data_IF_307146125980
#
_entry.id   IF_307146125980
#
_cell.length_a   1.000
_cell.length_b   1.000
_cell.length_c   1.000
_cell.angle_alpha   90.00
_cell.angle_beta   90.00
_cell.angle_gamma   90.00
#
_symmetry.space_group_name_H-M   'P 1'
#
loop_
_entity.id
_entity.type
_entity.pdbx_description
1 polymer ?
#
# COMPACT_ATOMS: atom_id res chain seq x y z
N UNK A 1 6.34 -15.48 -12.75
CA UNK A 1 6.51 -14.19 -13.20
C UNK A 1 6.23 -14.02 -14.63
N UNK A 2 6.30 -13.13 -15.32
CA UNK A 2 5.47 -13.28 -16.66
C UNK A 2 6.55 -13.76 -17.67
N UNK A 3 6.14 -14.28 -18.58
CA UNK A 3 7.38 -15.39 -19.71
C UNK A 3 7.58 -14.14 -20.29
N UNK A 4 7.33 -13.00 -20.80
CA UNK A 4 7.78 -11.89 -21.40
C UNK A 4 9.26 -11.07 -20.57
N UNK A 5 9.33 -11.12 -19.61
CA UNK A 5 10.24 -10.20 -19.10
C UNK A 5 11.61 -10.88 -19.74
N UNK A 6 11.33 -10.24 -20.78
CA UNK A 6 13.01 -10.93 -22.16
C UNK A 6 14.46 -10.40 -21.35
N UNK A 7 14.06 -8.88 -20.27
CA UNK A 7 15.51 -8.76 -20.25
C UNK A 7 15.09 -8.47 -18.31
N UNK A 8 15.77 -8.83 -17.50
CA UNK A 8 15.64 -8.86 -15.89
C UNK A 8 16.27 -8.43 -14.71
N UNK A 9 16.58 -6.96 -15.06
CA UNK A 9 17.75 -6.06 -14.33
C UNK A 9 19.29 -7.28 -14.15
N UNK A 10 19.27 -8.35 -14.39
CA UNK A 10 19.73 -9.82 -14.10
C UNK A 10 21.77 -9.24 -15.27
N UNK A 11 21.35 -8.65 -16.04
CA UNK A 11 22.77 -8.23 -17.14
C UNK A 11 24.00 -7.55 -16.20
N UNK A 12 23.51 -7.22 -14.82
CA UNK A 12 24.51 -6.45 -14.29
C UNK A 12 24.44 -7.62 -12.62
N UNK A 13 23.82 -8.45 -13.26
CA UNK A 13 23.97 -9.32 -11.86
C UNK A 13 25.20 -10.47 -12.00
N UNK A 14 26.40 -10.18 -10.93
CA UNK A 14 27.09 -11.23 -11.16
C UNK A 14 26.75 -12.81 -11.17
N UNK A 15 25.64 -13.26 -10.16
CA UNK A 15 25.69 -14.45 -10.18
C UNK A 15 23.97 -14.79 -9.99
N UNK A 16 23.09 -15.09 -10.82
CA UNK A 16 21.39 -15.31 -11.11
C UNK A 16 21.04 -16.84 -10.07
N UNK A 17 20.40 -16.97 -8.96
CA UNK A 17 19.49 -18.14 -9.07
C UNK A 17 18.24 -17.62 -9.14
N UNK A 18 16.89 -18.54 -9.23
CA UNK A 18 15.56 -18.53 -9.20
C UNK A 18 15.13 -19.98 -8.91
N UNK A 19 14.33 -19.41 -7.73
CA UNK A 19 13.53 -20.83 -6.77
C UNK A 19 12.29 -20.29 -7.11
N UNK A 20 11.10 -21.27 -6.94
CA UNK A 20 9.69 -20.60 -6.62
C UNK A 20 9.03 -21.62 -6.55
N UNK A 21 7.18 -21.40 -7.23
CA UNK A 21 6.91 -22.63 -7.20
C UNK A 21 6.70 -23.07 -8.55
N UNK A 22 6.34 -24.79 -8.75
CA UNK A 22 6.81 -25.64 -9.71
C UNK A 22 5.57 -25.04 -10.76
N UNK A 23 4.62 -25.04 -10.71
CA UNK A 23 3.83 -24.74 -11.14
C UNK A 23 3.34 -22.94 -11.29
N UNK A 24 1.86 -22.36 -11.87
CA UNK A 24 1.37 -21.05 -11.93
C UNK A 24 0.99 -20.68 -10.45
N UNK A 25 2.13 -19.72 -10.06
CA UNK A 25 1.71 -19.03 -8.19
C UNK A 25 0.38 -19.13 -7.96
N UNK A 26 -0.15 -19.66 -6.56
CA UNK A 26 -1.95 -19.54 -6.99
C UNK A 26 -2.12 -17.86 -6.42
N UNK A 27 -1.39 -16.92 -6.31
CA UNK A 27 -1.82 -15.91 -6.47
C UNK A 27 -2.42 -15.47 -7.82
N UNK A 28 -2.13 -15.86 -9.21
CA UNK A 28 -2.49 -15.18 -10.18
C UNK A 28 -4.05 -15.48 -10.23
N UNK A 29 -4.61 -16.93 -9.54
CA UNK A 29 -5.59 -17.31 -9.33
C UNK A 29 -6.83 -16.79 -8.09
N UNK A 30 -6.46 -15.54 -7.49
CA UNK A 30 -7.15 -14.99 -6.02
C UNK A 30 -8.23 -13.90 -7.00
N UNK A 31 -8.84 -13.92 -5.73
CA UNK A 31 -10.56 -13.20 -6.52
C UNK A 31 -10.36 -11.54 -7.39
N UNK A 32 -9.42 -11.05 -6.01
CA UNK A 32 -9.42 -9.72 -6.83
C UNK A 32 -8.68 -9.50 -8.12
N UNK A 33 -7.81 -10.40 -8.17
CA UNK A 33 -7.43 -10.12 -9.94
C UNK A 33 -8.54 -10.82 -10.80
N UNK A 34 -8.86 -11.68 -10.69
CA UNK A 34 -10.04 -12.58 -11.41
C UNK A 34 -11.47 -11.25 -11.30
N UNK A 35 -11.66 -10.37 -10.38
CA UNK A 35 -12.86 -10.12 -10.57
C UNK A 35 -12.44 -8.60 -10.12
N UNK A 36 -11.73 -8.11 -10.64
CA UNK A 36 -11.40 -6.88 -9.95
C UNK A 36 -12.24 -5.66 -9.59
N UNK A 37 -13.64 -5.97 -10.36
CA UNK A 37 -14.53 -4.46 -10.16
C UNK A 37 -15.55 -5.42 -9.43
N UNK A 38 -15.56 -6.22 -9.09
CA UNK A 38 -16.46 -6.92 -8.18
C UNK A 38 -16.42 -5.98 -6.43
N UNK A 39 -17.55 -5.75 -5.81
CA UNK A 39 -17.43 -5.31 -4.35
C UNK A 39 -16.40 -6.65 -3.68
N UNK A 40 -15.53 -5.45 -2.57
CA UNK A 40 -14.43 -6.00 -2.12
C UNK A 40 -15.50 -6.71 -0.87
N UNK A 41 -15.31 -8.53 -0.79
CA UNK A 41 -15.75 -9.06 0.46
C UNK A 41 -15.10 -8.92 1.38
N UNK A 42 -14.92 -8.24 2.43
CA UNK A 42 -13.94 -8.53 4.01
C UNK A 42 -14.37 -9.66 4.11
N UNK A 43 -13.22 -10.64 3.83
CA UNK A 43 -13.58 -12.00 4.36
C UNK A 43 -12.35 -12.17 5.06
N UNK A 44 -12.01 -12.73 6.19
CA UNK A 44 -10.86 -13.31 6.95
C UNK A 44 -9.95 -14.32 5.77
N UNK A 45 -10.90 -14.88 5.06
CA UNK A 45 -10.10 -15.86 3.87
C UNK A 45 -9.41 -15.85 2.54
N UNK A 46 -9.72 -14.16 2.21
CA UNK A 46 -8.59 -13.29 1.62
C UNK A 46 -7.23 -12.97 1.98
N UNK A 47 -7.52 -12.39 3.40
CA UNK A 47 -6.23 -12.67 4.09
C UNK A 47 -5.37 -13.71 4.19
N UNK A 48 -6.33 -14.83 4.32
CA UNK A 48 -5.55 -16.22 4.49
C UNK A 48 -4.66 -16.77 3.81
N UNK A 49 -5.52 -16.63 2.47
CA UNK A 49 -4.95 -17.01 1.62
C UNK A 49 -3.79 -16.04 1.00
N UNK A 50 -3.74 -14.95 1.02
CA UNK A 50 -2.80 -13.98 1.14
C UNK A 50 -1.24 -14.52 1.71
N UNK A 51 -1.45 -14.77 2.83
CA UNK A 51 -0.51 -15.55 4.24
C UNK A 51 -0.26 -16.65 3.74
N UNK A 52 -1.32 -17.65 3.18
CA UNK A 52 -0.81 -18.73 2.84
C UNK A 52 0.15 -18.98 2.32
N UNK A 53 -0.27 -18.34 1.03
CA UNK A 53 0.83 -18.19 -0.60
C UNK A 53 2.17 -17.77 -0.27
N UNK A 54 2.86 -16.57 0.77
CA UNK A 54 3.64 -16.48 1.35
C UNK A 54 4.34 -17.14 2.04
N UNK A 55 3.59 -18.14 3.22
CA UNK A 55 4.17 -18.97 3.50
C UNK A 55 4.62 -20.17 2.40
N UNK A 56 3.97 -20.57 1.75
CA UNK A 56 4.42 -21.63 1.01
C UNK A 56 5.80 -21.27 -0.15
N UNK A 57 5.71 -19.80 -0.71
CA UNK A 57 7.46 -19.28 -1.12
C UNK A 57 7.77 -19.27 0.15
N UNK A 58 7.81 -19.00 0.93
CA UNK A 58 8.78 -19.33 2.00
C UNK A 58 9.28 -20.42 2.58
N UNK A 59 8.59 -21.66 2.66
CA UNK A 59 8.68 -23.33 2.98
C UNK A 59 9.79 -23.46 1.53
N UNK A 60 9.47 -23.44 0.26
CA UNK A 60 9.85 -23.68 -1.11
C UNK A 60 11.34 -23.00 -0.67
N UNK A 61 11.30 -21.80 -0.22
CA UNK A 61 13.41 -21.11 0.09
C UNK A 61 13.83 -21.66 1.29
N UNK A 62 12.80 -22.11 2.46
CA UNK A 62 13.99 -22.75 3.37
C UNK A 62 14.30 -24.26 3.26
N UNK A 63 13.82 -24.95 2.15
CA UNK A 63 13.97 -26.35 1.80
C UNK A 63 14.84 -26.18 0.42
N UNK A 64 15.17 -25.35 -0.18
CA UNK A 64 15.65 -25.46 -1.57
C UNK A 64 17.01 -25.27 -1.41
N UNK A 65 17.65 -26.73 -1.80
CA UNK A 65 19.15 -27.28 -1.60
C UNK A 65 20.39 -26.37 -2.47
N UNK A 66 19.72 -25.22 -3.41
CA UNK A 66 20.35 -24.86 -4.21
C UNK A 66 20.47 -23.06 -3.69
N UNK A 67 19.62 -22.87 -3.40
CA UNK A 67 19.46 -21.27 -3.15
C UNK A 67 20.31 -21.62 -1.81
N UNK A 68 20.00 -22.56 -0.56
CA UNK A 68 21.48 -22.59 0.37
C UNK A 68 22.79 -22.86 0.01
N UNK A 69 23.29 -23.51 -1.23
CA UNK A 69 24.28 -23.43 -1.81
C UNK A 69 24.67 -22.03 -2.54
N UNK A 70 23.62 -21.61 -3.06
CA UNK A 70 23.20 -20.29 -3.34
C UNK A 70 24.23 -19.16 -2.53
N UNK A 71 23.76 -18.98 -1.41
CA UNK A 71 24.10 -17.95 -0.22
C UNK A 71 25.35 -18.51 -0.13
N UNK A 72 25.26 -19.73 0.70
CA UNK A 72 26.86 -19.73 1.40
C UNK A 72 27.98 -19.52 0.51
N UNK A 73 27.94 -19.98 -0.33
CA UNK A 73 29.14 -19.80 -1.76
C UNK A 73 29.75 -18.81 -1.72
N UNK A 74 29.54 -17.61 -1.47
CA UNK A 74 30.23 -16.49 -1.16
C UNK A 74 29.95 -15.49 0.30
N UNK A 75 31.02 -14.59 0.51
CA UNK A 75 30.53 -13.72 1.71
C UNK A 75 29.86 -12.34 1.11
N UNK A 76 28.61 -12.43 1.35
CA UNK A 76 27.92 -10.90 1.29
C UNK A 76 27.96 -9.86 2.31
N UNK A 77 28.32 -8.77 1.63
CA UNK A 77 28.57 -7.74 2.93
C UNK A 77 27.02 -6.97 3.00
N UNK A 78 26.15 -7.33 2.44
CA UNK A 78 24.87 -6.81 2.64
C UNK A 78 23.82 -7.52 1.66
N UNK A 79 22.93 -8.18 2.26
CA UNK A 79 21.70 -8.66 2.28
C UNK A 79 20.06 -7.23 1.69
N UNK A 80 19.65 -7.81 1.28
CA UNK A 80 18.25 -6.70 0.88
C UNK A 80 17.19 -8.03 0.38
N UNK A 81 16.28 -7.73 1.38
CA UNK A 81 14.86 -8.54 1.30
C UNK A 81 13.45 -7.65 1.11
N UNK A 82 12.34 -8.54 0.80
CA UNK A 82 10.92 -7.54 0.76
C UNK A 82 10.57 -7.85 1.95
N UNK A 83 9.90 -7.12 2.81
CA UNK A 83 9.36 -7.22 4.00
C UNK A 83 8.05 -7.45 3.96
N UNK A 84 7.60 -8.69 3.13
CA UNK A 84 6.05 -9.11 3.35
C UNK A 84 6.01 -10.03 3.82
N UNK A 85 7.61 -10.81 4.36
CA UNK A 85 7.75 -12.28 4.87
C UNK A 85 8.93 -12.03 5.58
N UNK A 86 9.43 -12.74 6.52
CA UNK A 86 10.64 -12.67 7.10
C UNK A 86 12.08 -14.12 7.20
N UNK A 87 11.38 -15.08 6.07
CA UNK A 87 12.39 -15.93 5.62
C UNK A 87 13.32 -15.51 4.99
N UNK A 88 13.08 -14.66 4.52
CA UNK A 88 14.38 -13.79 3.37
C UNK A 88 15.34 -13.48 4.85
N UNK A 89 14.97 -13.07 5.07
CA UNK A 89 15.70 -12.00 6.74
C UNK A 89 16.94 -13.22 7.34
N UNK A 90 15.59 -14.29 7.51
CA UNK A 90 16.06 -15.54 8.37
C UNK A 90 17.03 -16.53 7.73
N UNK A 91 17.12 -16.43 6.25
CA UNK A 91 18.21 -17.12 5.93
C UNK A 91 19.36 -16.38 5.35
N UNK A 92 19.23 -14.84 5.50
CA UNK A 92 20.44 -14.34 5.47
C UNK A 92 21.13 -13.92 6.90
N UNK A 93 20.57 -13.82 7.70
CA UNK A 93 21.11 -13.90 9.24
C UNK A 93 21.77 -15.72 9.29
N UNK A 94 21.11 -16.19 9.27
CA UNK A 94 21.50 -17.94 9.49
C UNK A 94 22.62 -18.05 8.49
N UNK A 95 23.18 -17.64 7.65
CA UNK A 95 24.23 -17.43 6.56
C UNK A 95 25.37 -16.26 6.68
N UNK A 96 24.78 -15.28 7.97
CA UNK A 96 25.84 -14.63 8.97
C UNK A 96 26.04 -13.05 7.75
N UNK A 97 25.21 -13.32 7.09
CA UNK A 97 25.35 -12.20 6.72
C UNK A 97 25.09 -10.39 7.69
N UNK A 98 26.38 -9.70 7.70
CA UNK A 98 26.43 -8.76 8.09
C UNK A 98 25.73 -7.27 8.49
N UNK A 99 24.97 -6.90 7.37
CA UNK A 99 24.22 -6.04 7.35
C UNK A 99 22.53 -6.41 6.11
N UNK A 100 21.97 -6.53 7.08
CA UNK A 100 20.35 -6.56 6.43
C UNK A 100 19.23 -5.51 6.55
N UNK A 101 18.96 -5.64 5.11
CA UNK A 101 17.91 -4.53 4.99
C UNK A 101 16.69 -4.77 4.18
N UNK A 102 15.55 -3.86 4.52
CA UNK A 102 14.18 -4.34 3.85
C UNK A 102 14.28 -3.16 2.63
N UNK A 103 13.40 -3.93 1.74
CA UNK A 103 12.52 -2.82 0.44
C UNK A 103 11.42 -3.27 0.08
N UNK A 104 10.59 -2.70 0.13
CA UNK A 104 9.15 -2.58 0.32
C UNK A 104 9.08 -1.92 -0.86
N UNK A 105 7.89 -3.09 -2.01
CA UNK A 105 7.39 -2.33 -3.18
C UNK A 105 6.21 -1.43 -3.27
N UNK A 106 5.65 -1.41 -1.92
CA UNK A 106 4.23 -0.41 -1.65
C UNK A 106 4.84 0.98 -0.81
N UNK A 107 3.86 1.57 -0.29
CA UNK A 107 4.26 2.41 0.78
C UNK A 107 3.69 1.49 1.96
N UNK A 108 4.33 2.54 3.35
CA UNK A 108 4.80 1.69 4.77
C UNK A 108 3.68 1.11 4.52
N UNK A 109 3.96 -0.20 4.84
CA UNK A 109 2.93 -1.07 5.60
C UNK A 109 2.54 -1.12 7.01
N UNK A 110 1.19 -1.47 7.63
CA UNK A 110 1.16 -1.81 9.08
C UNK A 110 1.77 -2.62 9.68
N UNK A 111 2.45 -3.84 9.15
CA UNK A 111 3.63 -5.20 9.39
C UNK A 111 4.76 -4.02 9.88
N UNK A 112 5.52 -3.21 8.97
CA UNK A 112 6.66 -2.44 9.03
C UNK A 112 6.48 -1.40 9.95
N UNK A 113 5.66 -1.06 10.32
CA UNK A 113 5.12 0.25 10.89
C UNK A 113 5.13 -0.59 12.62
N UNK A 114 4.36 -1.61 12.87
CA UNK A 114 4.75 -2.50 14.30
C UNK A 114 6.02 -2.54 14.27
N UNK A 115 6.26 -3.47 13.51
CA UNK A 115 8.01 -3.56 13.57
C UNK A 115 8.94 -2.65 13.59
N UNK A 116 8.46 -1.81 12.96
CA UNK A 116 9.90 -0.85 13.56
C UNK A 116 9.36 0.27 14.79
N UNK A 117 8.30 0.12 15.67
CA UNK A 117 8.02 0.51 16.35
C UNK A 117 7.41 1.98 16.41
N UNK A 118 7.03 2.42 15.27
CA UNK A 118 6.29 3.51 14.37
C UNK A 118 4.93 4.05 15.14
N UNK A 119 4.43 5.25 15.68
CA UNK A 119 3.13 5.08 16.27
C UNK A 119 2.15 4.97 15.17
N UNK A 120 0.98 4.25 15.16
CA UNK A 120 0.15 3.89 14.12
C UNK A 120 -1.11 3.87 14.70
N UNK A 121 -1.48 4.89 15.11
CA UNK A 121 -2.89 5.26 16.40
C UNK A 121 -4.31 5.25 15.33
N UNK A 122 -5.23 3.92 15.16
CA UNK A 122 -6.13 4.00 14.52
C UNK A 122 -7.06 5.43 14.58
N UNK A 123 -6.48 6.59 14.89
CA UNK A 123 -7.21 7.77 14.56
C UNK A 123 -6.63 8.52 13.36
N UNK A 124 -5.70 8.55 12.98
CA UNK A 124 -4.90 8.61 11.67
C UNK A 124 -4.16 7.77 11.14
N UNK A 125 -3.70 6.85 11.39
CA UNK A 125 -3.57 6.04 10.65
C UNK A 125 -4.66 4.77 10.15
N UNK A 126 -4.34 4.83 8.82
CA UNK A 126 -5.47 4.11 8.17
C UNK A 126 -4.55 2.63 7.46
N UNK A 127 -5.35 1.77 7.55
CA UNK A 127 -4.72 0.17 6.95
C UNK A 127 -4.58 0.62 5.18
N UNK A 128 -3.03 -0.05 4.87
CA UNK A 128 -2.60 0.16 3.70
C UNK A 128 -3.44 -0.38 2.48
N UNK A 129 -4.42 -1.23 2.58
CA UNK A 129 -5.40 -1.78 1.82
C UNK A 129 -6.68 -0.96 1.99
N UNK A 130 -7.75 -0.31 3.06
CA UNK A 130 -8.82 -0.02 3.41
C UNK A 130 -8.81 1.08 3.88
N UNK A 131 -9.56 2.31 3.10
CA UNK A 131 -9.50 3.45 3.61
C UNK A 131 -11.12 3.76 3.98
N UNK A 132 -11.04 4.46 5.34
CA UNK A 132 -11.98 4.79 5.80
C UNK A 132 -12.62 7.03 5.83
N UNK A 133 -13.52 7.66 5.84
CA UNK A 133 -13.80 8.82 6.22
C UNK A 133 -13.37 8.97 7.67
N UNK A 134 -12.31 9.21 8.04
CA UNK A 134 -11.46 9.34 9.62
C UNK A 134 -12.59 10.63 10.45
N UNK A 135 -13.03 11.65 9.30
CA UNK A 135 -13.57 12.75 9.57
C UNK A 135 -14.62 12.62 10.60
N UNK A 136 -15.41 11.51 10.18
CA UNK A 136 -16.87 10.79 10.65
C UNK A 136 -16.60 10.10 12.15
N UNK A 137 -17.36 9.98 12.69
CA UNK A 137 -17.42 9.02 13.99
C UNK A 137 -17.09 7.46 13.36
N UNK A 138 -18.03 7.57 12.60
CA UNK A 138 -18.37 6.40 11.76
C UNK A 138 -17.29 5.25 11.49
N UNK A 139 -16.45 6.06 10.37
CA UNK A 139 -15.30 5.81 9.55
C UNK A 139 -14.11 5.71 11.04
N UNK A 140 -13.96 6.55 11.80
CA UNK A 140 -13.20 6.40 12.83
C UNK A 140 -13.36 5.07 13.33
N UNK A 141 -14.89 4.66 13.51
CA UNK A 141 -15.08 3.73 14.25
C UNK A 141 -14.58 2.07 13.33
N UNK A 142 -14.81 2.32 12.34
CA UNK A 142 -14.58 1.14 10.92
C UNK A 142 -12.94 1.05 11.47
N UNK A 143 -12.07 2.24 11.19
CA UNK A 143 -11.06 2.43 11.37
C UNK A 143 -10.19 1.33 12.47
N UNK A 144 -10.88 1.87 13.70
CA UNK A 144 -10.33 1.28 14.92
C UNK A 144 -10.65 0.20 14.59
N UNK A 145 -11.88 -0.76 14.73
CA UNK A 145 -11.87 -2.44 13.64
C UNK A 145 -10.79 -2.85 13.40
N UNK A 146 -10.40 -2.53 12.43
CA UNK A 146 -9.29 -2.40 11.16
C UNK A 146 -7.71 -2.60 11.73
N UNK A 147 -8.02 -1.59 12.44
CA UNK A 147 -6.53 -1.22 13.68
C UNK A 147 -6.34 -2.26 14.54
N UNK A 148 -7.35 -2.93 15.14
CA UNK A 148 -7.67 -3.58 16.03
C UNK A 148 -7.16 -5.01 15.61
N UNK A 149 -8.20 -5.58 14.28
CA UNK A 149 -7.56 -6.64 13.82
C UNK A 149 -6.33 -6.56 13.25
N UNK A 150 -5.52 -6.08 12.57
CA UNK A 150 -4.70 -5.73 12.37
C UNK A 150 -3.71 -6.04 13.10
N UNK A 151 -3.40 -5.32 14.69
CA UNK A 151 -2.76 -5.30 15.57
C UNK A 151 -2.74 -6.80 16.44
N UNK A 152 -3.63 -7.18 16.73
CA UNK A 152 -4.22 -8.22 17.50
C UNK A 152 -4.45 -9.57 16.59
N UNK A 153 -4.45 -9.63 15.40
CA UNK A 153 -5.04 -11.02 14.94
C UNK A 153 -4.25 -11.10 13.67
N UNK A 154 -4.29 -10.47 12.89
CA UNK A 154 -3.30 -10.30 11.94
C UNK A 154 -1.89 -10.66 11.84
N UNK A 155 -0.84 -9.56 12.36
CA UNK A 155 0.41 -9.71 12.49
C UNK A 155 0.83 -10.64 13.65
N UNK A 156 -0.08 -10.71 14.72
CA UNK A 156 0.77 -12.38 15.51
C UNK A 156 0.52 -13.29 14.56
N UNK A 157 -0.75 -13.75 13.98
CA UNK A 157 -0.85 -14.82 12.92
C UNK A 157 0.32 -14.87 12.43
N UNK A 158 0.31 -14.05 11.58
CA UNK A 158 1.55 -13.90 10.06
C UNK A 158 2.94 -14.66 11.55
N UNK A 159 3.30 -13.52 12.21
CA UNK A 159 4.34 -13.88 13.18
C UNK A 159 4.55 -15.36 13.27
N UNK A 160 3.83 -15.94 14.16
CA UNK A 160 3.57 -17.24 14.23
C UNK A 160 4.09 -18.15 13.09
N UNK A 161 2.74 -18.12 12.32
CA UNK A 161 3.04 -18.99 11.17
C UNK A 161 4.15 -19.16 10.39
N UNK A 162 4.95 -17.78 10.11
CA UNK A 162 6.33 -17.77 9.17
C UNK A 162 7.35 -17.75 10.05
N UNK A 163 7.13 -17.57 12.05
CA UNK A 163 7.85 -18.66 13.14
C UNK A 163 7.73 -19.73 13.10
N UNK A 164 7.00 -20.77 12.60
CA UNK A 164 7.21 -22.02 12.98
C UNK A 164 7.69 -22.75 11.95
N UNK A 165 7.43 -21.98 10.82
CA UNK A 165 8.67 -22.49 9.38
C UNK A 165 9.77 -22.33 9.65
N UNK A 166 10.58 -21.19 10.08
CA UNK A 166 11.38 -20.64 10.29
C UNK A 166 12.08 -21.66 11.33
N UNK A 167 11.51 -21.99 12.94
CA UNK A 167 12.09 -22.62 13.13
C UNK A 167 12.04 -24.13 12.94
N UNK A 168 11.03 -24.84 12.42
CA UNK A 168 11.48 -26.24 11.78
C UNK A 168 12.82 -26.21 11.05
N UNK A 169 13.18 -25.64 10.22
CA UNK A 169 13.86 -25.52 9.04
C UNK A 169 15.56 -24.79 9.61
N UNK A 170 15.39 -23.61 10.34
CA UNK A 170 16.32 -22.90 10.60
C UNK A 170 17.02 -23.27 12.07
N UNK A 171 15.74 -23.47 13.32
CA UNK A 171 16.19 -23.93 14.28
C UNK A 171 15.56 -22.93 15.16
N UNK A 172 15.53 -22.97 16.38
CA UNK A 172 14.79 -21.91 17.45
C UNK A 172 15.28 -20.65 17.85
N UNK A 173 16.42 -20.19 17.44
CA UNK A 173 17.19 -18.98 17.55
C UNK A 173 16.42 -17.54 16.27
N UNK A 174 16.27 -18.14 15.62
CA UNK A 174 15.76 -17.12 14.63
C UNK A 174 14.17 -16.76 15.06
N UNK A 175 13.57 -15.90 15.74
CA UNK A 175 12.32 -15.20 16.16
C UNK A 175 12.06 -14.41 14.66
N UNK A 176 10.85 -14.01 14.16
CA UNK A 176 10.32 -13.21 13.48
C UNK A 176 10.25 -12.21 13.83
N UNK A 177 10.16 -11.37 14.84
CA UNK A 177 10.00 -10.10 15.51
C UNK A 177 11.64 -9.68 15.77
N UNK A 178 12.50 -10.58 15.59
CA UNK A 178 13.91 -10.62 16.57
C UNK A 178 14.25 -9.93 15.12
N UNK A 179 13.89 -10.76 14.00
CA UNK A 179 14.97 -10.52 12.91
C UNK A 179 13.95 -9.40 11.81
N UNK A 180 13.09 -9.09 12.41
CA UNK A 180 12.75 -7.44 11.68
C UNK A 180 13.29 -6.36 12.81
N UNK A 181 13.57 -6.44 13.73
CA UNK A 181 14.22 -5.85 14.63
C UNK A 181 15.29 -5.08 14.51
N UNK A 182 15.72 -6.12 13.54
CA UNK A 182 17.60 -7.00 13.46
C UNK A 182 17.65 -6.01 12.23
N UNK A 183 16.92 -5.57 11.22
CA UNK A 183 16.77 -4.63 10.43
C UNK A 183 17.57 -3.41 10.14
N UNK A 184 19.30 -2.71 9.63
CA UNK A 184 19.73 -1.72 9.61
C UNK A 184 18.88 -0.50 9.20
N UNK A 185 17.58 -0.86 7.70
CA UNK A 185 17.18 -0.16 7.20
C UNK A 185 16.09 -0.64 6.58
N UNK A 186 15.43 0.33 6.53
CA UNK A 186 13.90 -0.03 5.36
C UNK A 186 13.32 0.98 4.39
N UNK A 187 13.45 0.49 3.30
CA UNK A 187 13.35 1.17 2.03
C UNK A 187 12.08 1.06 1.84
N UNK A 188 11.31 2.15 1.50
CA UNK A 188 9.97 2.13 0.97
C UNK A 188 9.51 2.87 -0.31
N UNK A 189 8.94 2.19 -1.22
CA UNK A 189 8.52 2.45 -2.69
C UNK A 189 7.73 3.92 -2.67
N UNK A 190 7.76 4.79 -1.85
CA UNK A 190 6.48 5.66 -1.95
C UNK A 190 7.58 7.14 -1.69
N UNK A 191 6.94 8.66 -2.16
CA UNK A 191 7.75 9.38 -1.41
C UNK A 191 6.56 10.43 -0.76
N UNK A 192 7.33 11.10 0.29
CA UNK A 192 6.62 11.51 1.13
C UNK A 192 6.02 13.02 1.39
N UNK A 193 5.81 13.52 -0.27
CA UNK A 193 5.45 14.61 -0.54
C UNK A 193 3.68 13.93 -1.59
N UNK A 194 3.90 12.93 -1.83
CA UNK A 194 2.40 12.31 -1.79
C UNK A 194 1.56 10.97 -1.42
N UNK A 195 2.78 10.30 -0.07
CA UNK A 195 2.17 9.49 0.94
C UNK A 195 1.27 10.67 1.69
N UNK A 196 -0.07 9.49 2.23
CA UNK A 196 -0.50 9.85 3.44
C UNK A 196 0.41 10.15 4.63
N UNK A 197 0.57 11.63 4.94
CA UNK A 197 1.17 12.15 6.16
C UNK A 197 1.25 11.03 7.11
N UNK A 198 2.53 10.98 7.74
CA UNK A 198 2.47 9.95 8.95
C UNK A 198 3.98 9.77 9.67
N UNK A 199 3.73 9.38 11.08
CA UNK A 199 5.02 9.71 11.61
C UNK A 199 5.72 8.50 10.98
N UNK A 200 7.01 8.58 10.91
CA UNK A 200 8.05 7.80 10.47
C UNK A 200 9.54 7.96 11.27
N UNK A 201 10.32 6.82 11.47
CA UNK A 201 11.23 6.48 11.98
C UNK A 201 12.66 6.70 11.10
N UNK A 202 14.09 7.75 11.68
CA UNK A 202 15.16 7.43 10.33
C UNK A 202 15.72 6.18 10.09
N UNK A 203 14.91 5.01 10.37
CA UNK A 203 15.71 3.76 10.02
C UNK A 203 14.68 3.46 8.71
N UNK A 204 13.49 4.53 8.35
CA UNK A 204 12.85 4.78 7.53
C UNK A 204 13.07 5.48 6.06
N UNK A 205 13.40 4.90 4.97
CA UNK A 205 14.12 5.50 4.06
C UNK A 205 12.72 6.07 2.41
N UNK A 206 12.68 6.71 2.10
CA UNK A 206 11.39 6.53 1.06
C UNK A 206 12.44 6.77 -0.50
N UNK A 207 12.11 6.12 -1.26
CA UNK A 207 12.93 5.62 -2.58
C UNK A 207 11.53 5.36 -3.28
N UNK A 208 10.86 6.12 -3.39
CA UNK A 208 9.53 5.77 -4.44
C UNK A 208 9.69 6.88 -5.91
N UNK A 209 9.68 6.61 -6.75
CA UNK A 209 10.91 6.93 -8.05
C UNK A 209 11.75 6.58 -8.21
N UNK A 210 12.77 5.57 -7.59
CA UNK A 210 13.77 4.81 -7.92
C UNK A 210 14.06 4.68 -9.39
N UNK A 211 13.08 4.14 -9.96
CA UNK A 211 13.01 3.43 -11.53
C UNK A 211 12.31 4.30 -12.15
N UNK A 212 11.72 5.48 -12.18
CA UNK A 212 11.67 6.38 -12.57
C UNK A 212 12.48 6.60 -14.03
N UNK A 213 12.47 5.96 -15.36
CA UNK A 213 12.98 6.67 -16.49
C UNK A 213 12.78 8.11 -16.23
N UNK A 214 14.16 8.25 -17.38
CA UNK A 214 13.94 10.03 -17.62
C UNK A 214 13.37 9.93 -18.88
N UNK A 215 12.07 10.56 -19.48
CA UNK A 215 11.56 10.74 -20.63
C UNK A 215 11.95 10.87 -21.89
N UNK A 216 12.43 10.11 -23.04
CA UNK A 216 13.03 10.94 -24.29
C UNK A 216 11.97 11.83 -24.65
N UNK A 217 10.54 11.84 -24.56
CA UNK A 217 9.59 12.84 -24.81
C UNK A 217 9.25 12.16 -26.72
N UNK A 218 10.08 10.86 -27.20
CA UNK A 218 9.73 10.65 -28.28
C UNK A 218 9.22 9.56 -28.18
N UNK A 219 7.79 9.80 -28.85
CA UNK A 219 6.69 8.42 -29.55
C UNK A 219 6.92 7.57 -30.41
N UNK A 220 6.71 6.31 -30.29
CA UNK A 220 7.34 5.15 -31.09
C UNK A 220 6.00 5.41 -32.60
N UNK A 221 6.37 5.24 -33.97
CA UNK A 221 5.42 5.88 -34.73
C UNK A 221 3.99 4.92 -34.82
N UNK A 222 3.76 4.37 -34.10
CA UNK A 222 2.54 3.51 -33.44
C UNK A 222 1.81 4.49 -32.52
N UNK A 223 2.35 4.71 -31.35
CA UNK A 223 1.79 5.93 -29.95
C UNK A 223 1.63 7.29 -30.84
N UNK A 224 2.74 7.64 -31.64
CA UNK A 224 2.50 9.04 -32.35
C UNK A 224 1.38 8.92 -33.25
N UNK A 225 1.34 8.56 -34.09
CA UNK A 225 -0.30 8.27 -35.08
C UNK A 225 -1.36 7.65 -34.18
N UNK A 226 -1.54 7.38 -32.88
CA UNK A 226 -2.41 6.68 -32.29
C UNK A 226 -3.11 8.80 -31.46
N UNK A 227 -1.55 9.50 -31.18
CA UNK A 227 -2.04 10.52 -29.88
C UNK A 227 -2.19 11.87 -31.28
N UNK A 228 -1.70 11.62 -32.23
CA UNK A 228 -2.05 12.41 -33.72
C UNK A 228 -3.48 12.11 -34.58
N UNK A 229 -4.39 11.45 -34.62
CA UNK A 229 -5.10 10.62 -35.24
C UNK A 229 -6.33 11.58 -35.21
N UNK A 230 -6.73 12.56 -33.93
CA UNK A 230 -7.44 13.27 -34.03
C UNK A 230 -6.85 14.73 -33.47
N UNK A 231 -7.74 15.75 -34.31
CA UNK A 231 -7.29 17.24 -34.16
C UNK A 231 -7.64 17.95 -32.60
N UNK A 232 -7.31 17.21 -31.48
CA UNK A 232 -7.67 17.40 -30.38
C UNK A 232 -6.99 18.30 -28.94
N UNK A 233 -7.70 19.18 -28.59
CA UNK A 233 -7.13 20.04 -27.38
C UNK A 233 -6.23 19.39 -26.32
N UNK A 234 -5.86 17.95 -26.56
CA UNK A 234 -5.30 17.13 -25.81
C UNK A 234 -5.14 15.78 -25.99
N UNK A 235 -4.87 14.97 -25.21
CA UNK A 235 -4.74 13.26 -25.02
C UNK A 235 -5.02 13.20 -23.69
N UNK A 236 -5.66 12.34 -23.25
CA UNK A 236 -6.10 11.53 -22.26
C UNK A 236 -5.29 10.10 -22.32
N UNK A 237 -4.64 9.56 -21.41
CA UNK A 237 -3.97 8.03 -21.51
C UNK A 237 -4.69 7.61 -20.39
N UNK A 238 -5.14 6.19 -20.84
CA UNK A 238 -5.98 5.03 -20.04
C UNK A 238 -5.42 4.02 -19.76
N UNK A 239 -5.00 3.51 -19.05
CA UNK A 239 -4.12 2.48 -18.30
C UNK A 239 -4.25 2.09 -16.89
N UNK A 240 -4.71 0.38 -16.53
CA UNK A 240 -4.90 -0.13 -15.31
C UNK A 240 -3.90 -1.04 -15.50
N UNK A 241 -2.78 -0.71 -15.86
CA UNK A 241 -1.42 -1.75 -15.73
C UNK A 241 -1.35 -2.94 -16.26
N UNK A 242 -0.24 -4.00 -15.79
CA UNK A 242 -0.22 -5.25 -16.17
C UNK A 242 -1.23 -6.33 -15.63
N UNK A 243 -1.80 -6.19 -14.51
CA UNK A 243 -2.22 -7.48 -13.73
C UNK A 243 -3.93 -7.26 -13.68
N UNK A 244 -4.42 -5.77 -14.40
CA UNK A 244 -5.75 -5.93 -14.93
C UNK A 244 -5.36 -6.36 -16.71
N UNK A 245 -5.88 -7.52 -17.04
CA UNK A 245 -5.96 -7.63 -17.82
C UNK A 245 -7.07 -7.16 -19.09
N UNK A 246 -7.56 -6.91 -19.98
CA UNK A 246 -8.66 -6.17 -20.80
C UNK A 246 -10.10 -7.13 -20.87
N UNK A 247 -9.75 -8.54 -20.16
CA UNK A 247 -10.79 -9.53 -20.38
C UNK A 247 -11.79 -9.26 -19.48
N UNK A 248 -10.82 -8.39 -18.41
CA UNK A 248 -11.97 -8.81 -16.89
C UNK A 248 -12.48 -7.55 -17.14
N UNK A 249 -12.27 -6.86 -17.56
CA UNK A 249 -13.63 -5.46 -17.77
C UNK A 249 -15.36 -5.93 -18.11
N UNK A 250 -16.05 -5.49 -17.16
CA UNK A 250 -17.07 -5.81 -17.65
C UNK A 250 -17.82 -5.55 -18.75
N UNK A 251 -18.85 -5.35 -19.22
CA UNK A 251 -19.87 -4.93 -20.40
C UNK A 251 -20.25 -3.33 -20.04
N UNK A 252 -20.84 -3.54 -18.96
CA UNK A 252 -21.46 -2.11 -18.31
C UNK A 252 -20.35 -1.26 -18.16
N UNK A 253 -19.14 -1.56 -17.53
CA UNK A 253 -17.77 -0.68 -17.45
C UNK A 253 -16.98 -0.24 -18.89
N UNK A 254 -16.87 -1.01 -19.64
CA UNK A 254 -16.78 -0.97 -21.21
C UNK A 254 -17.62 0.13 -21.76
N UNK A 255 -19.06 -0.22 -21.56
CA UNK A 255 -20.23 0.84 -22.26
C UNK A 255 -20.00 2.31 -21.52
N UNK A 256 -19.65 2.11 -20.47
CA UNK A 256 -19.81 3.55 -19.78
C UNK A 256 -18.87 4.10 -19.59
N UNK A 257 -17.70 3.97 -20.12
CA UNK A 257 -16.55 4.79 -20.96
C UNK A 257 -16.30 5.37 -21.68
N UNK A 258 -16.84 4.51 -22.63
CA UNK A 258 -17.09 4.67 -24.39
C UNK A 258 -17.92 5.31 -24.11
N UNK A 259 -19.90 5.83 -23.68
CA UNK A 259 -20.41 6.37 -23.65
C UNK A 259 -19.86 7.93 -22.99
N UNK A 260 -19.01 7.85 -22.23
CA UNK A 260 -18.49 9.04 -21.50
C UNK A 260 -17.71 10.01 -22.50
N UNK A 261 -16.80 8.99 -23.42
CA UNK A 261 -15.78 9.27 -24.45
C UNK A 261 -15.94 10.25 -25.52
N UNK A 262 -17.73 10.13 -25.84
CA UNK A 262 -18.12 10.47 -27.09
C UNK A 262 -18.99 11.69 -26.20
N UNK A 263 -18.94 12.28 -25.11
CA UNK A 263 -19.27 13.93 -24.52
C UNK A 263 -17.61 14.58 -24.75
N UNK A 264 -16.65 14.20 -24.98
CA UNK A 264 -15.28 14.48 -25.12
C UNK A 264 -14.92 14.59 -26.80
N UNK A 265 -15.31 15.30 -27.61
CA UNK A 265 -14.77 14.72 -29.06
C UNK A 265 -13.58 15.58 -29.34
N UNK A 266 -13.13 16.67 -28.51
CA UNK A 266 -12.22 17.22 -28.73
C UNK A 266 -10.82 16.62 -27.77
N UNK A 267 -11.32 15.75 -27.03
CA UNK A 267 -9.83 14.56 -26.52
C UNK A 267 -10.13 13.74 -27.25
N UNK A 268 -8.35 13.17 -27.40
CA UNK A 268 -8.08 12.28 -27.39
C UNK A 268 -7.93 11.15 -26.72
N UNK A 269 -8.56 10.00 -26.92
CA UNK A 269 -8.14 9.01 -25.51
C UNK A 269 -7.30 7.81 -26.15
N UNK A 270 -6.38 7.72 -25.39
CA UNK A 270 -5.17 6.47 -25.81
C UNK A 270 -5.60 5.55 -24.69
N UNK A 271 -5.62 4.54 -25.21
CA UNK A 271 -6.09 3.51 -23.78
C UNK A 271 -5.37 1.92 -24.11
N UNK A 272 -4.28 1.69 -22.73
CA UNK A 272 -3.94 0.23 -22.98
C UNK A 272 -5.13 -0.99 -22.81
N UNK A 273 -5.34 -1.67 -23.90
CA UNK A 273 -6.37 -2.36 -24.47
C UNK A 273 -6.54 -2.90 -25.06
N UNK A 274 -6.66 -4.42 -25.23
CA UNK A 274 -6.96 -5.46 -26.14
C UNK A 274 -8.84 -5.58 -26.33
N UNK A 275 -8.74 -5.52 -27.71
CA UNK A 275 -10.18 -5.33 -28.11
C UNK A 275 -10.93 -7.04 -27.92
N UNK A 276 -12.38 -6.59 -26.94
CA UNK A 276 -13.06 -7.75 -26.69
C UNK A 276 -13.90 -8.35 -27.31
N UNK A 277 -14.84 -9.19 -27.33
CA UNK A 277 -16.04 -9.51 -27.80
C UNK A 277 -17.12 -8.88 -27.42
N UNK A 278 -17.79 -8.11 -28.61
CA UNK A 278 -19.13 -6.98 -28.01
C UNK A 278 -18.17 -5.35 -28.64
N UNK A 279 -16.73 -5.74 -28.19
CA UNK A 279 -16.19 -4.14 -28.44
C UNK A 279 -16.53 -3.71 -29.53
N UNK A 280 -16.47 -4.30 -30.72
CA UNK A 280 -16.96 -3.12 -32.41
C UNK A 280 -18.60 -2.45 -32.14
N UNK A 281 -19.54 -3.29 -31.35
CA UNK A 281 -20.61 -2.41 -31.14
C UNK A 281 -20.40 -1.53 -29.84
N UNK A 282 -19.64 -1.42 -28.76
CA UNK A 282 -20.03 -0.75 -27.94
C UNK A 282 -19.06 0.86 -28.25
N UNK A 283 -17.85 0.59 -29.16
CA UNK A 283 -17.25 1.35 -29.85
C UNK A 283 -17.52 2.16 -31.17
N UNK A 284 -18.23 1.27 -31.87
CA UNK A 284 -18.62 1.81 -33.18
C UNK A 284 -19.09 3.43 -33.43
N UNK A 285 -19.47 4.01 -32.74
CA UNK A 285 -19.52 5.67 -32.75
C UNK A 285 -19.08 6.58 -31.61
N UNK A 286 -17.54 5.94 -31.49
CA UNK A 286 -16.47 6.68 -30.94
C UNK A 286 -14.86 6.90 -32.06
N UNK A 287 -14.83 7.93 -32.04
CA UNK A 287 -13.88 8.14 -32.98
C UNK A 287 -12.76 8.32 -32.60
N UNK A 288 -12.46 9.06 -30.92
CA UNK A 288 -11.81 10.12 -30.34
C UNK A 288 -10.79 8.70 -29.53
N UNK A 289 -10.84 7.05 -29.24
CA UNK A 289 -10.78 5.96 -28.83
C UNK A 289 -9.51 5.27 -29.70
N UNK A 290 -8.40 5.34 -29.29
CA UNK A 290 -7.21 4.71 -29.88
C UNK A 290 -6.79 3.60 -28.51
N UNK A 291 -6.84 2.06 -29.07
CA UNK A 291 -6.37 0.99 -28.55
C UNK A 291 -4.89 0.56 -28.84
N UNK A 292 -4.02 0.81 -27.46
CA UNK A 292 -3.14 -0.15 -27.84
C UNK A 292 -2.39 -0.76 -26.84
N UNK A 293 -1.86 -1.99 -27.49
CA UNK A 293 -1.11 -3.24 -26.59
C UNK A 293 0.20 -3.04 -25.71
N UNK A 294 0.47 -2.05 -25.66
CA UNK A 294 1.73 -1.28 -24.95
C UNK A 294 1.15 0.16 -24.91
N UNK A 295 1.51 0.86 -23.76
CA UNK A 295 1.96 2.39 -23.42
C UNK A 295 2.96 2.58 -23.60
N UNK A 296 4.42 3.15 -24.11
CA UNK A 296 5.40 4.20 -23.44
C UNK A 296 4.87 4.97 -22.52
N UNK A 297 4.44 4.70 -21.22
CA UNK A 297 3.07 5.18 -20.04
C UNK A 297 4.22 6.54 -19.79
N UNK A 298 5.33 6.34 -19.32
CA UNK A 298 6.49 7.41 -19.02
C UNK A 298 6.28 8.45 -19.82
N UNK A 299 6.93 8.41 -21.43
CA UNK A 299 7.03 9.18 -22.33
C UNK A 299 5.36 9.41 -22.77
N UNK A 300 4.02 9.13 -22.71
CA UNK A 300 2.93 9.75 -22.86
C UNK A 300 3.07 10.29 -22.11
N UNK A 301 3.05 10.14 -20.77
CA UNK A 301 2.41 10.61 -19.27
C UNK A 301 3.28 12.90 -19.80
N UNK A 302 4.51 12.28 -20.15
CA UNK A 302 5.59 13.51 -20.13
C UNK A 302 5.09 14.23 -21.50
N UNK A 303 4.33 13.86 -22.31
CA UNK A 303 3.80 14.60 -23.67
C UNK A 303 3.30 15.56 -23.43
N UNK A 304 3.93 16.80 -23.36
CA UNK A 304 3.12 18.22 -23.82
C UNK A 304 1.55 18.06 -24.05
N UNK A 305 0.89 17.30 -24.70
CA UNK A 305 -0.99 17.12 -24.79
C UNK A 305 -1.28 16.82 -24.15
N UNK A 306 -0.59 16.38 -23.35
CA UNK A 306 -1.44 14.99 -22.27
C UNK A 306 -1.82 15.77 -20.97
N UNK A 307 -3.31 15.56 -20.76
CA UNK A 307 -3.78 16.65 -19.62
C UNK A 307 -4.40 15.93 -18.64
N UNK A 308 -4.60 14.23 -19.00
CA UNK A 308 -5.56 13.92 -17.65
C UNK A 308 -4.95 12.21 -17.94
N UNK A 309 -5.11 11.61 -16.61
CA UNK A 309 -4.66 10.08 -16.56
C UNK A 309 -5.65 9.12 -15.95
N UNK A 310 -5.94 8.37 -16.99
CA UNK A 310 -7.43 7.35 -16.17
C UNK A 310 -7.36 6.11 -15.57
N UNK A 311 -6.26 6.12 -14.37
CA UNK A 311 -6.07 4.81 -13.57
C UNK A 311 -6.38 4.06 -12.60
N UNK A 312 -5.96 3.14 -12.42
CA UNK A 312 -6.65 1.98 -10.82
C UNK A 312 -5.44 2.78 -9.75
N UNK A 313 -4.56 3.40 -10.45
CA UNK A 313 -3.72 4.03 -9.23
C UNK A 313 -2.48 2.88 -8.76
N UNK A 314 -2.11 2.28 -9.27
CA UNK A 314 -0.91 1.43 -8.65
C UNK A 314 0.14 2.71 -8.38
N UNK A 315 0.39 2.03 -7.73
CA UNK A 315 1.72 2.91 -6.95
C UNK A 315 2.99 3.56 -7.90
N UNK A 316 3.61 2.59 -8.92
CA UNK A 316 4.32 3.00 -10.00
C UNK A 316 3.36 4.00 -10.73
N UNK A 317 2.41 3.71 -11.57
CA UNK A 317 1.55 4.62 -12.46
C UNK A 317 1.12 5.74 -11.60
N UNK A 318 0.68 5.87 -10.34
CA UNK A 318 0.38 6.98 -9.14
C UNK A 318 2.09 8.15 -9.29
N UNK A 319 3.07 7.27 -8.68
CA UNK A 319 4.57 8.17 -9.00
C UNK A 319 4.99 8.73 -10.22
N UNK A 320 4.63 7.73 -11.42
CA UNK A 320 4.96 8.29 -12.40
C UNK A 320 3.82 9.68 -13.25
N UNK A 321 2.63 9.28 -12.84
CA UNK A 321 1.64 10.53 -13.02
C UNK A 321 2.32 11.91 -11.98
N UNK A 322 2.46 12.15 -11.00
CA UNK A 322 3.21 12.73 -9.68
C UNK A 322 3.87 13.49 -10.18
N UNK A 323 5.09 12.87 -10.57
CA UNK A 323 6.14 13.39 -11.25
C UNK A 323 6.13 14.11 -12.86
N UNK A 324 4.84 13.86 -13.40
CA UNK A 324 4.54 14.39 -14.71
C UNK A 324 3.93 15.37 -14.56
N UNK A 325 3.17 15.66 -13.54
CA UNK A 325 2.39 16.72 -12.80
C UNK A 325 1.17 16.91 -13.93
N UNK A 326 0.40 15.49 -13.78
CA UNK A 326 -0.93 14.96 -14.80
C UNK A 326 -2.12 14.48 -13.59
N UNK A 327 -2.63 15.36 -13.74
CA UNK A 327 -4.12 15.01 -12.94
C UNK A 327 -4.46 13.57 -13.34
N UNK A 328 -5.39 13.15 -12.52
CA UNK A 328 -5.41 11.71 -12.42
C UNK A 328 -7.09 11.18 -11.76
N UNK A 329 -7.77 10.60 -13.02
CA UNK A 329 -9.34 9.98 -13.02
C UNK A 329 -9.03 8.58 -12.10
N UNK A 330 -9.28 8.60 -10.59
CA UNK A 330 -8.73 7.26 -10.40
C UNK A 330 -9.60 6.38 -10.08
N UNK A 331 -9.47 4.84 -10.49
CA UNK A 331 -10.37 3.90 -10.30
C UNK A 331 -9.88 3.06 -9.55
N UNK A 332 -9.75 2.72 -8.04
CA UNK A 332 -8.55 2.01 -7.32
C UNK A 332 -9.69 0.73 -7.92
N UNK A 333 -8.90 -0.18 -7.70
CA UNK A 333 -9.45 -1.78 -8.02
C UNK A 333 -9.38 -2.48 -6.38
N UNK A 334 -7.88 -2.76 -6.15
CA UNK A 334 -7.31 -3.33 -4.60
C UNK A 334 -6.23 -3.06 -4.26
N UNK A 335 -5.27 -3.91 -3.30
CA UNK A 335 -4.01 -3.47 -2.83
C UNK A 335 -4.06 -2.23 -1.95
N UNK A 336 -2.83 -1.84 -2.44
CA UNK A 336 -2.73 -0.40 -2.67
C UNK A 336 -3.54 0.85 -2.99
N UNK A 337 -3.86 0.50 -4.15
CA UNK A 337 -4.52 1.72 -4.92
C UNK A 337 -5.64 2.34 -3.94
N UNK A 338 -6.67 2.18 -3.44
CA UNK A 338 -7.32 3.05 -2.58
C UNK A 338 -6.41 3.88 -1.73
N UNK A 339 -5.42 3.64 -0.84
CA UNK A 339 -4.17 4.61 -0.39
C UNK A 339 -3.68 5.53 -1.18
N UNK A 340 -3.20 5.08 -2.50
CA UNK A 340 -2.91 6.06 -3.34
C UNK A 340 -3.40 6.84 -4.15
N UNK A 341 -5.19 6.60 -4.10
CA UNK A 341 -6.21 7.36 -4.65
C UNK A 341 -6.09 8.49 -3.59
N UNK A 342 -6.52 7.84 -2.50
CA UNK A 342 -6.91 8.92 -1.19
C UNK A 342 -5.82 9.54 -1.08
N UNK A 343 -4.35 9.83 -0.97
CA UNK A 343 -3.21 10.38 -1.48
C UNK A 343 -3.69 11.84 -2.45
N UNK A 344 -3.77 11.52 -3.70
CA UNK A 344 -3.93 11.90 -4.73
C UNK A 344 -5.67 12.79 -4.62
N UNK A 345 -6.20 12.38 -3.64
CA UNK A 345 -7.12 12.87 -3.87
C UNK A 345 -7.24 14.31 -2.41
N UNK A 346 -6.75 13.89 -1.36
CA UNK A 346 -5.87 14.60 -0.25
C UNK A 346 -4.96 16.00 -0.73
N UNK A 347 -4.50 15.54 -1.68
CA UNK A 347 -3.37 16.48 -2.35
C UNK A 347 -4.27 17.51 -3.75
N UNK A 348 -5.31 17.00 -4.15
CA UNK A 348 -6.32 17.29 -4.83
C UNK A 348 -5.66 17.36 -6.56
N UNK A 349 -4.84 16.26 -6.76
CA UNK A 349 -4.43 15.92 -7.72
C UNK A 349 -5.17 14.78 -8.72
N UNK A 350 -6.69 14.18 -7.69
CA UNK A 350 -6.75 13.03 -7.67
C UNK A 350 -8.28 13.08 -7.73
N UNK A 351 -9.43 12.99 -8.74
CA UNK A 351 -10.51 12.84 -8.85
C UNK A 351 -10.83 11.05 -8.73
N UNK A 352 -11.71 10.71 -7.61
CA UNK A 352 -11.65 8.95 -7.12
C UNK A 352 -13.02 8.52 -7.66
N UNK A 353 -13.08 7.89 -9.04
CA UNK A 353 -14.52 6.90 -8.88
C UNK A 353 -14.46 5.44 -8.10
N UNK A 354 -15.74 5.66 -7.27
CA UNK A 354 -16.14 3.85 -7.03
C UNK A 354 -16.46 3.52 -8.25
N UNK A 355 -15.44 2.35 -7.94
CA UNK A 355 -15.52 1.24 -8.79
C UNK A 355 -16.59 -0.04 -9.24
N UNK A 356 -17.55 0.32 -8.14
CA UNK A 356 -18.87 -0.51 -8.12
C UNK A 356 -19.74 0.65 -8.58
N UNK A 357 -19.75 1.90 -8.59
CA UNK A 357 -20.61 3.03 -9.30
C UNK A 357 -20.27 3.34 -10.84
N UNK A 358 -19.69 2.64 -11.29
CA UNK A 358 -18.92 3.00 -12.69
C UNK A 358 -20.63 3.47 -13.70
N UNK A 359 -20.80 4.09 -14.35
CA UNK A 359 -21.77 4.65 -14.78
C UNK A 359 -21.14 5.76 -15.97
N UNK A 360 -21.93 6.21 -17.03
CA UNK A 360 -21.43 7.26 -17.67
C UNK A 360 -21.55 8.85 -17.66
N UNK A 361 -22.26 9.07 -16.56
CA UNK A 361 -22.81 10.25 -15.74
C UNK A 361 -21.10 10.23 -14.77
N UNK A 362 -21.24 9.54 -13.89
CA UNK A 362 -20.16 9.32 -12.69
C UNK A 362 -18.23 9.22 -13.96
N UNK A 363 -18.60 8.97 -14.66
CA UNK A 363 -17.14 8.92 -15.45
C UNK A 363 -16.86 10.17 -16.17
N UNK A 364 -18.00 11.00 -17.10
CA UNK A 364 -18.23 12.11 -17.56
C UNK A 364 -17.85 13.09 -16.06
N UNK A 365 -18.72 13.00 -15.11
CA UNK A 365 -18.05 14.12 -14.08
C UNK A 365 -16.49 13.80 -13.57
N UNK A 366 -16.26 12.72 -13.58
CA UNK A 366 -14.69 12.60 -13.27
C UNK A 366 -13.78 13.55 -14.01
N UNK A 367 -13.89 12.88 -16.01
CA UNK A 367 -13.56 13.30 -16.84
C UNK A 367 -13.63 15.18 -16.92
N UNK A 368 -14.82 15.85 -16.34
CA UNK A 368 -15.19 17.34 -16.35
C UNK A 368 -14.15 17.43 -15.03
N UNK A 369 -13.92 16.94 -13.85
CA UNK A 369 -13.13 17.38 -13.18
C UNK A 369 -11.86 17.55 -13.60
N UNK A 370 -10.81 16.30 -13.89
CA UNK A 370 -9.70 16.45 -14.17
C UNK A 370 -9.93 17.11 -15.52
N UNK A 371 -10.02 17.35 -16.66
CA UNK A 371 -9.80 18.35 -17.68
C UNK A 371 -9.92 19.76 -17.59
N UNK A 372 -11.42 19.87 -17.15
CA UNK A 372 -12.12 21.56 -16.99
C UNK A 372 -11.74 22.26 -15.70
N UNK A 373 -11.83 21.82 -14.14
CA UNK A 373 -11.41 22.53 -13.34
C UNK A 373 -9.61 22.49 -13.12
N UNK A 374 -9.59 23.75 -13.31
CA UNK A 374 -8.06 24.01 -13.01
C UNK A 374 -7.44 23.91 -12.05
N UNK A 375 -7.75 23.85 -11.08
CA UNK A 375 -7.29 23.30 -9.85
C UNK A 375 -6.50 21.42 -9.64
N UNK A 376 -7.10 21.00 -10.41
CA UNK A 376 -6.76 19.60 -10.24
C UNK A 376 -5.14 19.52 -11.20
N UNK A 377 -4.53 20.41 -12.40
CA UNK A 377 -3.54 21.06 -13.24
C UNK A 377 -2.71 21.21 -12.05
N UNK A 378 -3.25 22.60 -11.89
CA UNK A 378 -2.43 23.30 -10.72
C UNK A 378 -1.78 22.50 -9.84
N UNK A 379 -2.09 21.86 -9.09
CA UNK A 379 -2.11 21.24 -7.90
C UNK A 379 -1.14 19.94 -8.40
N UNK A 380 -1.28 19.35 -9.47
CA UNK A 380 -0.15 18.55 -9.77
C UNK A 380 0.62 19.05 -9.99
N UNK A 381 1.20 19.83 -10.67
CA UNK A 381 1.81 21.08 -11.43
C UNK A 381 3.15 21.57 -10.46
N UNK A 382 2.05 21.43 -9.14
CA UNK A 382 3.24 22.01 -7.91
C UNK A 382 3.02 21.27 -7.37
N UNK A 383 2.72 19.84 -6.92
CA UNK A 383 3.45 18.87 -6.37
C UNK A 383 4.57 18.25 -7.29
N UNK A 384 4.55 18.10 -8.87
CA UNK A 384 5.24 17.84 -9.54
C UNK A 384 6.60 18.77 -9.65
N UNK A 385 6.96 19.90 -9.87
CA UNK A 385 7.83 20.74 -9.26
C UNK A 385 8.49 20.35 -7.76
N UNK A 386 7.57 20.45 -6.74
CA UNK A 386 8.18 20.04 -5.35
C UNK A 386 8.97 18.46 -5.35
N UNK A 387 8.40 17.75 -6.31
CA UNK A 387 9.06 16.09 -6.18
C UNK A 387 10.45 16.23 -7.08
N UNK A 388 10.47 17.33 -8.24
CA UNK A 388 11.49 17.34 -9.05
C UNK A 388 12.61 18.01 -7.88
N UNK A 389 12.31 18.91 -7.48
CA UNK A 389 13.29 19.97 -6.10
C UNK A 389 13.54 19.29 -5.26
N UNK A 390 12.90 18.31 -5.07
CA UNK A 390 13.61 17.78 -4.09
C UNK A 390 14.87 17.20 -3.57
N UNK A 391 15.55 17.70 -2.87
CA UNK A 391 16.63 17.13 -2.35
C UNK A 391 17.04 15.62 -2.59
N UNK A 392 17.87 15.32 -3.04
CA UNK A 392 18.46 13.78 -3.17
C UNK A 392 17.58 13.31 -3.67
N UNK A 393 17.65 12.65 -5.29
CA UNK A 393 17.17 12.05 -6.18
C UNK A 393 16.75 10.22 -4.79
N UNK A 394 16.04 9.26 -5.45
CA UNK A 394 15.65 8.19 -4.60
C UNK A 394 16.66 7.54 -4.99
N UNK A 395 17.89 7.30 -5.96
CA UNK A 395 18.24 6.48 -6.32
C UNK A 395 19.35 6.96 -5.91
N UNK A 396 20.09 8.20 -5.38
CA UNK A 396 21.11 8.52 -5.34
C UNK A 396 21.06 7.95 -3.27
N UNK A 397 19.91 8.14 -3.20
CA UNK A 397 19.66 8.32 -1.82
C UNK A 397 19.79 6.58 -1.10
N UNK A 398 19.09 5.99 -2.10
CA UNK A 398 19.12 4.50 -1.71
C UNK A 398 20.56 4.15 -1.75
N UNK A 399 21.52 4.30 -2.81
CA UNK A 399 22.83 3.84 -3.03
C UNK A 399 23.68 4.27 -2.01
N UNK A 400 23.73 5.36 -1.43
CA UNK A 400 23.97 6.05 -0.54
C UNK A 400 24.05 5.88 0.78
N UNK A 401 22.75 4.94 1.20
CA UNK A 401 22.49 4.47 2.38
C UNK A 401 23.07 3.35 2.46
N UNK A 402 22.43 2.46 1.27
CA UNK A 402 23.06 0.60 1.07
C UNK A 402 24.36 0.47 1.35
N UNK A 403 25.26 1.67 0.95
CA UNK A 403 26.89 1.73 1.10
C UNK A 403 27.32 1.49 2.41
N UNK A 404 26.60 2.99 3.61
CA UNK A 404 26.46 3.44 4.55
C UNK A 404 25.90 1.97 5.64
N UNK A 405 25.11 1.49 5.44
CA UNK A 405 24.89 0.12 6.18
C UNK A 405 25.74 -1.17 6.01
N UNK A 406 26.09 -1.44 4.58
CA UNK A 406 27.10 -1.87 4.13
C UNK A 406 28.61 -2.09 5.02
N UNK A 407 28.92 -1.05 5.36
CA UNK A 407 30.07 -0.19 6.09
C UNK A 407 29.98 -0.17 7.42
N UNK A 408 28.41 -0.18 8.04
CA UNK A 408 28.48 -0.03 9.37
C UNK A 408 27.30 -1.38 9.78
N UNK A 409 27.67 -2.33 10.03
CA UNK A 409 26.35 -3.68 10.33
C UNK A 409 25.91 -3.09 11.75
N UNK A 410 25.11 -3.69 11.95
CA UNK A 410 24.38 -3.29 13.33
C UNK A 410 23.84 -1.85 13.58
N UNK A 411 23.68 -1.03 12.52
CA UNK A 411 22.63 0.09 12.56
C UNK A 411 21.63 0.79 13.27
N UNK A 412 21.24 -1.03 13.18
CA UNK A 412 19.53 -1.08 14.01
C UNK A 412 19.80 -0.56 15.53
N UNK A 413 20.74 -0.97 15.90
CA UNK A 413 21.41 -0.22 17.15
C UNK A 413 20.56 1.05 17.45
N UNK A 414 20.87 1.95 16.81
CA UNK A 414 21.10 3.47 16.57
C UNK A 414 19.84 3.94 16.38
N UNK A 415 19.08 3.29 15.61
CA UNK A 415 18.13 3.43 15.05
C UNK A 415 16.59 3.18 15.06
N UNK A 416 16.66 1.91 16.10
CA UNK A 416 15.36 1.73 16.47
C UNK A 416 14.74 2.35 17.46
N UNK A 417 13.70 2.83 17.47
CA UNK A 417 12.48 2.68 18.15
C UNK A 417 12.24 1.91 19.50
N UNK A 418 12.03 2.79 20.72
CA UNK A 418 12.05 2.10 22.40
C UNK A 418 10.49 1.59 21.99
N UNK A 419 9.77 1.60 21.10
CA UNK A 419 8.34 1.06 21.22
C UNK A 419 8.48 0.00 20.47
N UNK A 420 9.29 -0.51 19.83
CA UNK A 420 9.81 -1.77 19.41
C UNK A 420 9.67 -3.00 20.11
N UNK A 421 10.12 -2.69 21.19
CA UNK A 421 10.10 -3.65 22.20
C UNK A 421 8.89 -4.02 22.95
N UNK A 422 7.98 -3.02 22.67
CA UNK A 422 6.28 -3.21 23.41
C UNK A 422 5.50 -4.04 22.36
N UNK A 423 5.17 -4.92 23.29
CA UNK A 423 3.97 -4.94 23.18
C UNK A 423 2.71 -4.17 23.01
N UNK A 424 1.40 -4.24 22.08
CA UNK A 424 0.10 -3.25 21.48
C UNK A 424 0.05 -2.88 23.20
N UNK A 425 -0.54 -2.94 24.28
CA UNK A 425 -0.93 -2.66 25.58
C UNK A 425 -0.12 -1.91 26.45
N UNK A 426 1.31 -2.36 26.22
CA UNK A 426 1.82 -1.14 26.89
C UNK A 426 2.27 -0.43 26.04
N UNK A 427 2.39 -0.13 24.86
CA UNK A 427 2.43 0.81 23.50
C UNK A 427 1.68 1.62 23.91
N UNK A 428 0.42 1.16 23.81
CA UNK A 428 -0.86 2.38 24.12
C UNK A 428 -1.20 2.42 25.61
N UNK A 429 -0.20 2.09 26.19
CA UNK A 429 -0.57 2.16 28.07
C UNK A 429 -2.15 1.82 28.50
N UNK A 430 -2.18 0.75 27.26
CA UNK A 430 -3.77 0.00 27.48
C UNK A 430 -3.87 -0.49 29.36
N UNK A 431 -2.51 -0.84 30.30
CA UNK A 431 -2.34 -1.20 30.91
C UNK A 431 -2.58 -0.45 31.95
N UNK A 432 -2.35 0.50 31.70
CA UNK A 432 -2.15 1.91 32.73
C UNK A 432 -3.60 2.45 32.67
N UNK A 433 -4.03 2.48 32.02
CA UNK A 433 -5.47 3.43 31.74
C UNK A 433 -6.28 2.57 32.51
N UNK A 434 -5.89 0.82 32.52
CA UNK A 434 -7.29 -0.06 32.86
C UNK A 434 -6.86 0.13 34.76
N UNK A 435 -5.73 0.30 34.85
CA UNK A 435 -5.81 0.60 36.72
C UNK A 435 -5.93 1.64 36.95
N UNK A 436 -5.71 2.85 36.27
CA UNK A 436 -6.74 4.09 36.69
C UNK A 436 -8.02 3.98 36.85
N UNK A 437 -8.70 3.22 35.63
CA UNK A 437 -9.99 3.09 35.91
C UNK A 437 -10.69 2.45 36.32
N UNK A 438 -10.30 1.05 36.87
CA UNK A 438 -10.33 0.32 37.94
C UNK A 438 -10.32 0.74 39.28
N UNK A 439 -9.71 1.62 39.27
CA UNK A 439 -9.20 2.47 40.81
C UNK A 439 -10.25 3.75 40.87
N UNK A 440 -10.95 4.22 40.17
CA UNK A 440 -11.56 4.90 39.66
C UNK A 440 -12.88 4.55 40.30
N UNK A 441 -13.32 3.55 39.34
CA UNK A 441 -14.62 2.70 40.17
C UNK A 441 -15.00 2.11 41.19
N UNK A 442 -13.78 1.79 41.63
CA UNK A 442 -13.33 1.31 42.89
C UNK A 442 -14.01 1.90 43.99
N UNK A 443 -13.42 3.37 43.86
CA UNK A 443 -13.35 4.25 44.56
C UNK A 443 -15.09 5.42 44.87
N UNK A 444 -15.53 5.05 43.69
CA UNK A 444 -16.50 5.76 43.31
C UNK A 444 -17.80 4.11 44.30
N UNK A 445 -17.79 2.76 43.64
CA UNK A 445 -17.91 1.65 44.43
C UNK A 445 -18.21 2.39 45.84
N UNK A 446 -16.94 2.62 46.44
CA UNK A 446 -16.70 2.60 47.90
C UNK A 446 -17.80 4.18 48.40
N UNK A 447 -17.52 4.74 48.07
CA UNK A 447 -18.29 6.18 48.43
C UNK A 447 -19.51 6.02 48.23
N UNK A 448 -20.10 5.24 47.09
CA UNK A 448 -21.78 4.52 47.20
C UNK A 448 -22.31 4.13 48.43
N UNK A 449 -21.44 2.81 48.50
CA UNK A 449 -21.82 2.56 49.72
C UNK A 449 -21.56 2.90 50.97
N UNK A 450 -20.62 3.53 51.26
CA UNK A 450 -20.43 4.66 52.39
C UNK A 450 -21.89 5.72 52.62
N UNK A 451 -22.62 5.71 51.44
CA UNK A 451 -23.15 7.18 51.55
C UNK A 451 -24.11 5.87 51.53
N UNK A 452 -24.90 5.26 51.25
CA UNK A 452 -25.95 3.91 51.59
C UNK A 452 -25.75 3.37 52.93
N UNK A 453 -24.64 3.47 54.02
CA UNK A 453 -23.93 2.80 55.03
C UNK A 453 -24.74 4.14 56.15
N UNK A 454 -24.21 5.34 55.79
CA UNK A 454 -24.83 6.59 56.67
C UNK A 454 -25.93 6.63 56.44
N UNK A 455 -26.80 6.63 55.28
CA UNK A 455 -28.40 7.34 55.15
C UNK A 455 -29.21 5.78 55.85
N UNK A 456 -28.54 4.49 55.75
CA UNK A 456 -29.06 3.57 56.11
C UNK A 456 -28.79 3.78 57.62
N UNK A 457 -27.93 4.55 58.75
CA UNK A 457 -27.80 4.93 59.87
C UNK A 457 -28.60 5.83 60.79
N UNK A 458 -28.40 6.88 59.99
CA UNK A 458 -29.72 8.14 59.80
C UNK A 458 -31.49 7.67 59.86
N UNK A 459 -31.62 6.71 58.76
CA UNK A 459 -33.00 6.54 58.64
C UNK A 459 -32.79 5.34 60.33
N UNK A 460 -32.12 4.75 60.48
CA UNK A 460 -32.40 3.47 61.81
C UNK A 460 -32.69 4.85 63.15
N UNK A 461 -31.39 5.69 63.41
CA UNK A 461 -31.31 6.30 64.40
C UNK A 461 -32.97 7.03 64.40
N UNK A 462 -33.27 7.42 63.11
CA UNK A 462 -34.71 8.91 63.23
C UNK A 462 -35.87 8.01 63.65
N UNK A 463 -35.65 6.44 63.36
CA UNK A 463 -36.56 5.67 64.24
C UNK A 463 -36.55 4.96 65.59
N UNK A 464 -35.69 4.99 66.16
CA UNK A 464 -35.35 4.75 67.50
C UNK A 464 -35.26 6.24 68.53
N UNK A 465 -35.27 7.47 67.80
CA UNK A 465 -35.62 8.81 68.05
C UNK A 465 -36.95 9.14 68.15
N UNK A 466 -37.81 8.62 67.05
CA UNK A 466 -39.56 8.67 67.16
C UNK A 466 -39.59 7.70 68.51
N UNK A 467 -38.94 6.54 68.60
CA UNK A 467 -39.90 5.79 69.72
C UNK A 467 -39.18 5.77 71.19
N UNK A 468 -38.52 6.80 71.36
CA UNK A 468 -38.26 7.31 72.57
C UNK A 468 -38.83 8.86 73.22
N UNK A 469 -39.79 9.18 72.04
CA UNK A 469 -40.52 9.92 72.22
C UNK A 469 -42.32 10.25 72.22
N UNK A 470 -42.47 9.00 72.36
CA UNK A 470 -44.11 8.15 72.59
C UNK A 470 -43.55 7.18 73.87
#
# INVERSE_FOLDING_TARGET
MNSHVKTNGTRRAARKYVYGFTEDSPWSKTPHLLNPFEPRQRTWQEHVHYVTIVNEICEIGLTDPGLHQFISSQKYDIGVATEYEYCGFALMKHYNIASIVSASSLPLLDQQSISAGIPNSAAVTQAIFETEDLTTLWGRLKNLVNWAHINFVIYPYCQKLQGDLIRKHLGDHLEPAELAHSLDLAFVNSNELIDIPRAVSHKIKYIGGINLRKSSRKLDAETERAVSATPSSGIVVFCFGTQVPSSVFPIEVRRAFASAFRHFPQYTFVWKYEPQEGDRQIFANTTNVHFLKWLPQTDLLNDPRTRAFISHVGLNSYVEASYAGVPILAVPLFADQPQNALAGHSLGTTFVLDKTKITTQTVVRGLEAVLHDSSYNLNAKRISKMLQERPNSPKKLFVEWLEFAARNPLLHRNLNLAGQKLDVFRYYCIDVIAICLFSILLSLFALFRGVVLISRRVSTRKVELKMKIQ
#
